data_IF_700953838150
#
_entry.id   IF_700953838150
#
_cell.length_a   1.000
_cell.length_b   1.000
_cell.length_c   1.000
_cell.angle_alpha   90.00
_cell.angle_beta   90.00
_cell.angle_gamma   90.00
#
_symmetry.space_group_name_H-M   'P 1'
#
loop_
_entity.id
_entity.type
_entity.pdbx_description
1 polymer ?
#
# COMPACT_ATOMS: atom_id res chain seq x y z
N UNK A 1 40.93 7.55 -21.53
CA UNK A 1 42.38 8.13 -21.14
C UNK A 1 42.69 8.69 -20.27
N UNK A 2 41.87 9.95 -19.77
CA UNK A 2 42.44 11.54 -18.95
C UNK A 2 42.02 10.58 -17.69
N UNK A 3 41.41 10.12 -17.07
CA UNK A 3 40.77 10.01 -15.81
C UNK A 3 42.01 9.02 -15.55
N UNK A 4 42.44 8.25 -15.63
CA UNK A 4 43.62 7.47 -15.20
C UNK A 4 44.79 8.06 -14.96
N UNK A 5 45.41 8.81 -15.28
CA UNK A 5 46.70 9.75 -14.93
C UNK A 5 46.15 10.75 -13.80
N UNK A 6 44.67 11.60 -13.39
CA UNK A 6 44.86 12.31 -12.29
C UNK A 6 44.59 11.62 -11.36
N UNK A 7 44.18 10.53 -10.94
CA UNK A 7 44.10 9.30 -9.93
C UNK A 7 45.40 8.81 -9.54
N UNK A 8 46.36 8.74 -10.21
CA UNK A 8 47.60 8.42 -9.72
C UNK A 8 48.61 9.06 -9.75
N UNK A 9 48.26 10.73 -9.83
CA UNK A 9 49.26 11.62 -9.32
C UNK A 9 49.12 12.58 -7.99
N UNK A 10 47.52 12.38 -7.88
CA UNK A 10 46.70 12.76 -6.66
C UNK A 10 47.40 11.71 -5.08
N UNK A 11 47.53 10.33 -6.12
CA UNK A 11 47.87 9.63 -4.60
C UNK A 11 49.31 9.33 -4.56
N UNK A 12 49.97 10.14 -5.05
CA UNK A 12 51.69 10.17 -4.87
C UNK A 12 51.91 11.89 -3.79
N UNK A 13 51.00 12.53 -4.60
CA UNK A 13 50.96 13.73 -3.91
C UNK A 13 50.75 13.95 -2.05
N UNK A 14 49.87 13.24 -1.70
CA UNK A 14 48.88 12.70 -0.70
C UNK A 14 49.99 11.87 0.17
N UNK A 15 50.92 10.92 -0.46
CA UNK A 15 51.75 9.47 0.42
C UNK A 15 52.99 10.94 0.11
N UNK A 16 53.32 11.79 -0.31
CA UNK A 16 54.79 12.52 0.10
C UNK A 16 54.31 13.51 1.35
N UNK A 17 52.81 13.81 1.04
CA UNK A 17 52.57 14.95 2.28
C UNK A 17 52.45 14.43 3.55
N UNK A 18 51.95 12.94 3.72
CA UNK A 18 51.68 12.10 4.70
C UNK A 18 52.87 11.53 5.42
N UNK A 19 54.22 11.66 4.57
CA UNK A 19 55.47 11.26 5.01
C UNK A 19 55.98 12.38 6.13
N UNK A 20 55.54 13.74 5.23
CA UNK A 20 56.36 14.84 5.82
C UNK A 20 55.85 15.26 7.35
N UNK A 21 54.61 15.42 7.65
CA UNK A 21 54.17 14.66 8.98
C UNK A 21 54.32 14.52 10.18
N UNK A 22 54.69 14.71 11.44
CA UNK A 22 54.95 14.05 12.63
C UNK A 22 53.97 12.89 12.90
N UNK A 23 54.41 12.34 13.49
CA UNK A 23 53.83 11.02 14.53
C UNK A 23 52.61 11.84 14.99
N UNK A 24 52.36 13.11 15.64
CA UNK A 24 51.46 13.53 16.74
C UNK A 24 50.65 14.19 15.49
N UNK A 25 50.72 15.30 14.37
CA UNK A 25 50.15 15.79 12.86
C UNK A 25 49.26 14.42 12.57
N UNK A 26 49.94 13.23 12.56
CA UNK A 26 49.28 12.10 11.40
C UNK A 26 48.43 11.74 12.64
N UNK A 27 48.72 11.34 14.32
CA UNK A 27 47.28 11.23 15.02
C UNK A 27 45.97 12.06 14.88
N UNK A 28 46.32 13.28 15.21
CA UNK A 28 45.33 14.64 14.82
C UNK A 28 44.46 13.87 13.82
N UNK A 29 45.37 13.81 12.52
CA UNK A 29 44.40 14.30 10.95
C UNK A 29 43.48 12.71 11.18
N UNK A 30 43.90 11.76 11.74
CA UNK A 30 43.31 10.73 11.99
C UNK A 30 42.12 10.65 12.50
N UNK A 31 42.24 11.23 13.98
CA UNK A 31 40.97 11.64 14.76
C UNK A 31 39.98 12.56 14.20
N UNK A 32 40.52 14.00 13.49
CA UNK A 32 39.76 14.56 12.76
C UNK A 32 38.70 14.07 11.46
N UNK A 33 39.49 13.01 10.92
CA UNK A 33 39.19 12.27 9.96
C UNK A 33 37.27 11.42 10.16
N UNK A 34 37.99 10.57 11.67
CA UNK A 34 36.84 9.91 12.11
C UNK A 34 35.85 10.58 13.03
N UNK A 35 36.40 12.21 13.56
CA UNK A 35 35.14 12.72 13.72
C UNK A 35 34.63 13.03 12.68
N UNK A 36 34.97 13.82 11.40
CA UNK A 36 33.91 14.25 10.29
C UNK A 36 33.15 13.33 9.75
N UNK A 37 34.05 12.23 9.80
CA UNK A 37 33.15 10.34 8.95
C UNK A 37 31.61 10.46 10.17
N UNK A 38 32.23 10.33 11.42
CA UNK A 38 30.83 9.66 12.76
C UNK A 38 29.93 10.96 12.33
N UNK A 39 30.00 12.46 12.30
CA UNK A 39 29.14 13.25 12.30
C UNK A 39 28.61 13.52 10.95
N UNK A 40 29.17 12.60 9.62
CA UNK A 40 28.36 13.00 8.08
C UNK A 40 27.42 11.18 8.32
N UNK A 41 27.79 10.42 9.41
CA UNK A 41 26.91 9.09 9.44
C UNK A 41 25.88 10.05 10.23
N UNK A 42 26.03 10.27 11.70
CA UNK A 42 24.92 10.90 12.52
C UNK A 42 24.33 11.65 11.61
N UNK A 43 24.03 12.47 10.65
CA UNK A 43 23.47 13.66 9.88
C UNK A 43 22.72 12.23 8.97
N UNK A 44 23.58 11.76 8.61
CA UNK A 44 22.60 11.04 7.36
C UNK A 44 21.33 10.38 8.12
N UNK A 45 21.82 9.64 9.08
CA UNK A 45 21.13 9.08 10.51
C UNK A 45 20.03 9.38 10.88
N UNK A 46 20.06 10.84 11.04
CA UNK A 46 19.15 11.85 11.50
C UNK A 46 18.12 12.24 10.66
N UNK A 47 19.01 12.58 9.04
CA UNK A 47 18.15 12.94 8.09
C UNK A 47 16.91 11.97 7.62
N UNK A 48 17.37 10.52 7.77
CA UNK A 48 16.42 9.19 7.77
C UNK A 48 15.32 8.95 8.51
N UNK A 49 16.04 9.38 9.69
CA UNK A 49 14.56 9.73 11.00
C UNK A 49 13.75 10.59 10.58
N UNK A 50 14.31 11.54 10.17
CA UNK A 50 13.39 12.62 9.81
C UNK A 50 12.13 12.67 8.43
N UNK A 51 13.17 11.71 7.67
CA UNK A 51 12.39 11.62 6.59
C UNK A 51 10.95 10.22 6.52
N UNK A 52 11.42 9.30 7.67
CA UNK A 52 10.50 8.51 8.32
C UNK A 52 9.37 8.92 8.82
N UNK A 53 9.90 9.98 10.41
CA UNK A 53 8.32 10.87 10.95
C UNK A 53 7.57 11.64 9.70
N UNK A 54 7.92 12.20 8.73
CA UNK A 54 7.45 13.20 8.17
C UNK A 54 6.39 12.37 6.72
N UNK A 55 6.68 10.49 6.64
CA UNK A 55 6.18 10.41 5.97
C UNK A 55 5.50 9.68 7.16
N UNK A 56 5.19 9.23 8.39
CA UNK A 56 4.38 9.02 9.09
C UNK A 56 3.54 9.74 9.48
N UNK A 57 4.04 10.94 10.08
CA UNK A 57 2.96 12.26 9.86
C UNK A 57 1.90 12.70 8.89
N UNK A 58 2.37 12.24 7.82
CA UNK A 58 2.02 12.78 6.23
C UNK A 58 0.92 11.24 6.57
N UNK A 59 0.39 10.08 6.56
CA UNK A 59 -0.27 8.98 6.58
C UNK A 59 -1.21 9.28 8.13
N UNK A 60 -0.47 9.71 9.39
CA UNK A 60 -1.79 9.96 10.56
C UNK A 60 -2.61 11.19 10.09
N UNK A 61 -1.87 12.35 9.36
CA UNK A 61 -2.89 13.10 8.82
C UNK A 61 -4.31 13.03 8.24
N UNK A 62 -3.88 11.99 7.11
CA UNK A 62 -4.42 11.52 6.36
C UNK A 62 -5.98 10.76 6.49
N UNK A 63 -5.28 9.63 7.63
CA UNK A 63 -6.39 9.20 8.80
C UNK A 63 -7.00 9.65 9.12
N UNK A 64 -6.54 10.82 10.08
CA UNK A 64 -7.41 11.94 10.57
C UNK A 64 -8.59 12.13 9.77
N UNK A 65 -8.26 12.71 8.64
CA UNK A 65 -9.21 13.38 8.00
C UNK A 65 -9.87 12.08 7.42
N UNK A 66 -10.00 11.01 7.22
CA UNK A 66 -10.81 9.95 6.84
C UNK A 66 -11.49 9.56 7.70
N UNK A 67 -10.75 9.29 8.92
CA UNK A 67 -11.85 9.39 10.35
C UNK A 67 -13.42 10.26 10.14
N UNK A 68 -12.78 11.48 10.16
CA UNK A 68 -13.68 12.54 9.89
C UNK A 68 -14.56 12.61 9.05
N UNK A 69 -14.42 12.21 7.60
CA UNK A 69 -15.01 11.80 6.86
C UNK A 69 -15.87 10.75 6.79
N UNK A 70 -15.42 9.76 7.41
CA UNK A 70 -16.56 8.74 7.85
C UNK A 70 -17.24 8.94 8.61
N UNK A 71 -16.98 9.81 9.85
CA UNK A 71 -18.13 10.28 11.00
C UNK A 71 -19.29 10.95 10.07
N UNK A 72 -18.90 12.09 9.20
CA UNK A 72 -19.93 12.89 8.76
C UNK A 72 -21.18 11.93 8.01
N UNK A 73 -20.28 11.21 6.82
CA UNK A 73 -21.07 9.82 6.41
C UNK A 73 -21.91 9.20 7.27
N UNK A 74 -21.13 8.87 8.67
CA UNK A 74 -22.68 7.74 9.05
C UNK A 74 -23.48 9.21 9.86
N UNK A 75 -23.14 10.36 10.26
CA UNK A 75 -24.70 11.10 10.78
C UNK A 75 -25.37 11.70 9.68
N UNK A 76 -24.75 11.80 8.27
CA UNK A 76 -25.75 11.51 7.24
C UNK A 76 -27.10 10.38 7.12
N UNK A 77 -26.45 8.84 7.19
CA UNK A 77 -26.87 7.94 7.52
C UNK A 77 -27.85 7.86 8.04
N UNK A 78 -27.31 8.22 9.66
CA UNK A 78 -28.44 8.44 11.28
C UNK A 78 -29.48 8.99 10.69
N UNK A 79 -29.05 10.82 10.11
CA UNK A 79 -30.10 12.00 10.23
C UNK A 79 -31.04 10.98 8.64
N UNK A 80 -30.47 10.91 8.36
CA UNK A 80 -31.33 10.06 6.90
C UNK A 80 -32.39 9.03 7.08
N UNK A 81 -31.92 8.50 7.96
CA UNK A 81 -32.71 7.27 8.44
C UNK A 81 -33.86 7.46 9.45
N UNK A 82 -33.78 8.66 9.93
CA UNK A 82 -34.58 9.47 11.21
C UNK A 82 -35.60 10.11 10.35
N UNK A 83 -34.94 10.64 9.03
CA UNK A 83 -36.00 11.51 8.34
C UNK A 83 -37.01 10.43 7.45
N UNK A 84 -36.51 9.79 7.78
CA UNK A 84 -37.48 8.22 6.50
C UNK A 84 -38.37 7.60 7.02
N UNK A 85 -38.43 8.12 8.64
CA UNK A 85 -40.39 7.44 9.28
C UNK A 85 -41.60 7.91 8.32
N UNK A 86 -41.35 8.69 7.37
CA UNK A 86 -42.25 8.93 6.23
C UNK A 86 -41.75 8.91 5.12
N UNK A 87 -41.08 8.38 4.44
CA UNK A 87 -41.21 7.76 2.95
C UNK A 87 -42.35 6.57 2.45
N UNK A 88 -43.55 6.47 2.43
CA UNK A 88 -44.41 6.32 1.48
C UNK A 88 -44.21 5.77 0.31
N UNK A 89 -43.39 4.27 0.32
CA UNK A 89 -43.04 3.82 -1.61
C UNK A 89 -44.26 4.05 -1.57
N UNK A 90 -44.72 4.98 -2.20
CA UNK A 90 -46.24 4.97 -3.11
C UNK A 90 -45.41 3.92 -3.90
N UNK A 91 -45.94 3.27 -4.44
CA UNK A 91 -46.84 2.52 -5.71
C UNK A 91 -46.51 3.19 -7.35
N UNK A 92 -45.21 2.61 -7.35
CA UNK A 92 -45.48 2.41 -8.91
C UNK A 92 -46.80 1.65 -9.85
N UNK A 93 -47.73 1.98 -9.89
CA UNK A 93 -48.09 1.47 -11.19
C UNK A 93 -48.32 0.04 -11.47
N UNK A 94 -48.71 -0.54 -11.01
CA UNK A 94 -49.44 -2.22 -11.95
C UNK A 94 -50.06 -1.76 -13.07
N UNK A 95 -49.35 -1.48 -14.01
CA UNK A 95 -50.01 -1.94 -15.33
C UNK A 95 -51.09 -3.23 -15.31
N UNK A 96 -52.46 -2.59 -15.36
CA UNK A 96 -53.21 -3.60 -16.16
C UNK A 96 -52.93 -4.51 -17.44
N UNK A 97 -52.86 -5.86 -17.48
CA UNK A 97 -53.65 -6.61 -18.50
C UNK A 97 -54.32 -8.21 -18.34
N UNK A 98 -55.63 -7.96 -17.74
CA UNK A 98 -56.34 -9.08 -18.03
C UNK A 98 -56.99 -9.94 -19.24
N UNK A 99 -56.74 -11.19 -19.33
CA UNK A 99 -56.99 -11.96 -20.01
C UNK A 99 -56.57 -13.53 -19.36
N UNK A 100 -58.01 -13.88 -18.87
CA UNK A 100 -58.54 -15.04 -18.82
C UNK A 100 -57.82 -16.39 -19.00
N UNK A 101 -57.82 -17.29 -18.15
CA UNK A 101 -58.35 -18.86 -18.40
C UNK A 101 -57.97 -19.76 -16.95
N UNK A 102 -59.53 -20.17 -16.59
CA UNK A 102 -59.94 -21.57 -16.02
C UNK A 102 -58.90 -21.44 -14.61
N UNK A 103 -60.38 -21.88 -13.64
CA UNK A 103 -60.61 -22.50 -12.80
C UNK A 103 -60.85 -24.38 -13.18
N UNK A 104 -60.86 -25.31 -12.52
CA UNK A 104 -61.21 -25.01 -10.50
C UNK A 104 -60.33 -26.02 -9.85
N UNK A 105 -59.99 -25.97 -8.66
CA UNK A 105 -60.81 -26.45 -7.47
C UNK A 105 -59.48 -27.28 -6.73
N UNK A 106 -59.43 -26.71 -5.18
CA UNK A 106 -59.37 -27.92 -4.45
C UNK A 106 -59.15 -27.14 -2.83
N UNK A 107 -60.66 -26.73 -2.13
CA UNK A 107 -60.75 -26.60 -0.93
C UNK A 107 -59.87 -27.46 0.08
N UNK A 108 -58.98 -26.86 1.33
CA UNK A 108 -58.95 -27.80 2.22
C UNK A 108 -59.04 -26.34 3.67
N UNK A 109 -59.97 -26.88 4.78
CA UNK A 109 -60.31 -25.98 5.64
C UNK A 109 -59.00 -26.35 6.53
N UNK A 110 -59.25 -25.46 7.64
CA UNK A 110 -58.81 -25.44 9.70
C UNK A 110 -57.68 -24.79 10.08
N UNK A 111 -57.72 -24.64 11.07
CA UNK A 111 -58.69 -24.23 12.35
C UNK A 111 -58.02 -22.55 13.14
N UNK A 112 -58.77 -22.35 13.83
CA UNK A 112 -58.41 -21.46 15.18
C UNK A 112 -57.66 -21.38 16.20
N UNK A 113 -57.16 -20.59 16.72
CA UNK A 113 -57.25 -19.98 18.38
C UNK A 113 -55.57 -20.89 19.03
N UNK A 114 -55.07 -20.05 19.96
CA UNK A 114 -55.59 -18.96 20.80
C UNK A 114 -54.32 -17.74 21.31
N UNK A 115 -55.03 -16.70 22.19
CA UNK A 115 -54.72 -15.79 22.96
C UNK A 115 -53.69 -16.67 24.19
N UNK A 116 -52.52 -15.57 24.08
CA UNK A 116 -52.14 -15.05 25.77
C UNK A 116 -51.56 -14.23 25.92
N UNK A 117 -52.02 -13.04 26.62
CA UNK A 117 -51.52 -12.15 27.55
C UNK A 117 -50.55 -12.54 28.61
N UNK A 118 -49.66 -11.54 28.84
CA UNK A 118 -48.98 -11.89 29.42
C UNK A 118 -47.68 -10.62 29.98
N UNK A 119 -48.01 -9.38 30.40
CA UNK A 119 -47.10 -8.48 30.56
C UNK A 119 -46.68 -9.04 31.59
N UNK A 120 -45.48 -8.28 31.42
CA UNK A 120 -44.40 -7.34 32.60
C UNK A 120 -43.08 -6.98 32.42
N UNK A 121 -43.00 -5.78 32.96
CA UNK A 121 -41.78 -5.28 32.19
C UNK A 121 -40.24 -5.01 32.82
N UNK A 122 -39.83 -5.30 32.35
CA UNK A 122 -38.05 -5.06 32.68
C UNK A 122 -37.23 -3.67 31.80
N UNK A 123 -37.72 -2.89 32.52
CA UNK A 123 -36.99 -1.60 31.66
C UNK A 123 -35.81 -1.66 31.94
N UNK A 124 -34.78 -2.82 31.69
CA UNK A 124 -33.77 -2.74 30.97
C UNK A 124 -32.84 -1.76 29.82
N UNK A 125 -32.37 -0.89 30.19
CA UNK A 125 -32.18 0.33 28.91
C UNK A 125 -30.82 -0.20 28.26
N UNK A 126 -31.44 -1.42 27.43
CA UNK A 126 -30.78 -1.74 26.37
C UNK A 126 -30.47 -0.90 25.21
N UNK A 127 -29.26 0.44 25.79
CA UNK A 127 -28.49 0.78 24.92
C UNK A 127 -27.92 -0.13 23.38
N UNK A 128 -29.50 -0.38 22.45
CA UNK A 128 -29.10 -0.87 21.19
C UNK A 128 -28.24 0.03 20.82
N UNK A 129 -27.01 -0.62 20.72
CA UNK A 129 -26.04 -0.05 19.95
C UNK A 129 -26.02 -0.41 18.14
N UNK A 130 -27.23 1.23 18.15
CA UNK A 130 -27.43 1.27 16.49
C UNK A 130 -25.93 0.50 15.77
N UNK A 131 -26.41 -0.47 14.96
CA UNK A 131 -25.76 -0.84 14.15
C UNK A 131 -24.95 -0.17 12.98
N UNK A 132 -23.73 0.41 13.21
CA UNK A 132 -23.42 1.52 12.32
C UNK A 132 -22.77 0.98 11.38
N UNK A 133 -23.56 1.17 10.39
CA UNK A 133 -24.01 1.00 9.05
C UNK A 133 -22.98 0.83 7.98
N UNK A 134 -22.13 -0.05 7.79
CA UNK A 134 -20.81 0.32 7.64
C UNK A 134 -20.27 1.35 6.08
N UNK A 135 -19.66 2.16 5.98
CA UNK A 135 -19.05 2.95 5.18
C UNK A 135 -18.81 2.37 3.71
N UNK A 136 -19.46 2.02 2.57
CA UNK A 136 -18.59 1.57 1.58
C UNK A 136 -17.58 2.79 1.10
N UNK A 137 -16.37 1.72 0.60
CA UNK A 137 -15.17 2.57 0.25
C UNK A 137 -15.65 3.64 -1.06
N UNK A 138 -16.32 3.08 -2.01
CA UNK A 138 -17.15 3.73 -3.32
C UNK A 138 -17.62 5.03 -2.85
N UNK A 139 -18.30 5.31 -1.31
CA UNK A 139 -18.47 6.98 -0.99
C UNK A 139 -17.34 7.35 -0.54
N UNK A 140 -16.58 6.91 -0.10
CA UNK A 140 -15.05 7.42 0.26
C UNK A 140 -14.48 7.66 -0.89
N UNK A 141 -13.98 7.30 -1.83
CA UNK A 141 -13.77 7.42 -3.10
C UNK A 141 -13.97 8.76 -3.82
N UNK A 142 -15.06 9.66 -3.29
CA UNK A 142 -15.84 10.89 -3.73
C UNK A 142 -15.32 11.80 -2.87
N UNK A 143 -14.35 11.54 -1.73
CA UNK A 143 -13.55 12.52 -0.71
C UNK A 143 -12.30 12.78 -1.21
N UNK A 144 -11.65 14.27 -0.93
CA UNK A 144 -10.31 14.65 -1.09
C UNK A 144 -9.65 13.94 -0.52
N UNK A 145 -9.74 13.72 0.66
CA UNK A 145 -8.69 12.76 1.37
C UNK A 145 -8.75 11.36 1.18
N UNK A 146 -9.88 10.27 0.55
CA UNK A 146 -9.43 9.88 0.09
C UNK A 146 -8.19 9.55 -1.30
N UNK A 147 -8.98 10.71 -2.15
CA UNK A 147 -7.61 10.52 -3.53
C UNK A 147 -6.25 11.54 -3.24
N UNK A 148 -6.28 12.10 -1.64
CA UNK A 148 -4.96 11.93 -1.32
C UNK A 148 -4.16 10.99 -0.82
N UNK A 149 -5.00 9.61 0.21
CA UNK A 149 -4.60 8.30 -0.08
C UNK A 149 -3.85 7.76 -1.04
N UNK A 150 -4.75 7.74 -2.11
CA UNK A 150 -4.40 6.93 -3.68
C UNK A 150 -3.12 7.89 -4.05
N UNK A 151 -2.87 8.81 -3.34
CA UNK A 151 -1.59 9.70 -4.27
C UNK A 151 -0.64 9.30 -3.71
N UNK A 152 -0.27 8.69 -2.60
CA UNK A 152 0.56 8.04 -2.15
C UNK A 152 1.37 7.18 -3.00
N UNK A 153 2.54 7.18 -2.89
CA UNK A 153 3.38 6.39 -3.41
C UNK A 153 3.31 4.86 -2.62
N UNK A 154 4.03 4.11 -3.34
CA UNK A 154 4.30 2.48 -2.68
C UNK A 154 5.33 2.68 -1.42
N UNK A 155 6.49 3.26 -1.31
CA UNK A 155 7.04 3.62 -0.13
C UNK A 155 6.11 3.89 1.07
N UNK A 156 4.72 4.73 1.39
CA UNK A 156 3.99 4.55 1.94
C UNK A 156 2.83 3.47 2.84
N UNK A 157 3.23 2.79 1.89
CA UNK A 157 2.44 1.13 2.37
C UNK A 157 2.87 0.60 3.99
N UNK A 158 4.38 0.33 4.34
CA UNK A 158 4.69 -0.05 5.61
C UNK A 158 4.06 1.15 6.58
N UNK A 159 3.70 2.29 6.53
CA UNK A 159 3.63 3.08 6.95
C UNK A 159 1.77 2.67 7.26
N UNK A 160 0.46 2.91 6.15
CA UNK A 160 -0.40 2.56 5.92
C UNK A 160 -1.02 1.19 6.80
N UNK A 161 0.40 0.17 6.45
CA UNK A 161 -0.06 -1.24 7.41
C UNK A 161 0.50 -1.20 9.15
N UNK A 162 0.75 -0.27 9.33
CA UNK A 162 1.25 0.32 11.03
C UNK A 162 -0.41 0.65 11.53
N UNK A 163 -0.34 1.74 10.27
CA UNK A 163 -1.48 2.42 11.00
C UNK A 163 -2.83 1.32 10.84
N UNK A 164 -3.18 0.60 9.81
CA UNK A 164 -4.22 -0.21 9.62
C UNK A 164 -4.55 -1.19 11.18
N UNK A 165 -3.36 -1.58 11.53
CA UNK A 165 -3.34 -2.40 12.96
C UNK A 165 -3.87 -1.18 13.86
N UNK A 166 -4.18 -0.58 14.15
CA UNK A 166 -4.35 0.50 15.36
C UNK A 166 -5.47 0.67 14.95
N UNK A 167 -6.11 0.85 13.73
CA UNK A 167 -7.41 1.67 13.76
C UNK A 167 -8.53 0.54 13.77
N UNK A 168 -9.99 1.02 14.41
CA UNK A 168 -11.12 0.30 13.94
C UNK A 168 -11.33 0.06 12.91
N UNK A 169 -12.12 -1.17 12.73
CA UNK A 169 -12.53 -1.83 11.76
C UNK A 169 -12.94 -1.12 10.59
N UNK A 170 -13.44 -0.01 10.79
CA UNK A 170 -14.59 0.34 9.43
C UNK A 170 -12.95 1.45 8.96
N UNK A 171 -12.39 2.22 10.30
CA UNK A 171 -11.35 3.05 9.16
C UNK A 171 -10.30 2.32 8.34
N UNK A 172 -9.79 0.96 9.42
CA UNK A 172 -9.08 -0.13 8.96
C UNK A 172 -9.34 -0.93 7.29
N UNK A 173 -10.66 -0.61 7.31
CA UNK A 173 -11.13 -1.37 5.89
C UNK A 173 -11.15 -0.18 5.08
N UNK A 174 -11.08 1.01 4.93
CA UNK A 174 -11.20 2.23 4.25
C UNK A 174 -9.32 2.13 3.92
N UNK A 175 -7.96 2.33 4.80
CA UNK A 175 -7.03 1.61 4.74
C UNK A 175 -6.97 0.71 3.58
N UNK A 176 -7.19 -0.82 4.12
CA UNK A 176 -6.83 -1.89 3.45
C UNK A 176 -7.62 -1.64 1.89
N UNK A 177 -8.10 -0.71 1.58
CA UNK A 177 -9.02 -0.51 0.34
C UNK A 177 -7.76 0.52 -0.37
N UNK A 178 -7.10 1.50 0.29
CA UNK A 178 -6.20 2.06 -0.08
C UNK A 178 -4.79 1.46 -0.28
N UNK A 179 -3.93 0.69 0.46
CA UNK A 179 -2.90 -0.51 0.39
C UNK A 179 -3.39 -1.16 -0.66
N UNK A 180 -4.66 -1.60 -1.13
CA UNK A 180 -4.92 -2.49 -2.29
C UNK A 180 -4.41 -1.76 -3.53
N UNK A 181 -4.89 -0.79 -3.74
CA UNK A 181 -4.76 -0.07 -5.19
C UNK A 181 -3.59 0.65 -5.21
N UNK A 182 -2.70 1.45 -3.89
CA UNK A 182 -1.88 1.95 -4.26
C UNK A 182 -0.64 0.62 -4.74
N UNK A 183 -0.46 -0.58 -3.77
CA UNK A 183 -0.04 -1.74 -4.16
C UNK A 183 -0.56 -2.25 -5.20
N UNK A 184 -0.95 -1.71 -5.77
CA UNK A 184 -1.45 -2.76 -7.04
C UNK A 184 -2.03 -4.68 -6.86
N UNK A 185 -2.70 -4.29 -5.93
CA UNK A 185 -2.91 -5.82 -5.51
C UNK A 185 -4.03 -6.52 -6.41
N UNK A 186 -3.43 -7.44 -6.39
CA UNK A 186 -4.72 -8.52 -6.77
C UNK A 186 -5.69 -8.75 -5.86
N UNK A 187 -6.32 -8.66 -4.51
CA UNK A 187 -7.18 -8.67 -4.04
C UNK A 187 -8.65 -8.15 -4.22
N UNK A 188 -9.38 -9.42 -5.00
CA UNK A 188 -10.97 -8.65 -5.17
C UNK A 188 -11.40 -8.25 -3.86
N UNK A 189 -11.98 -6.83 -4.03
CA UNK A 189 -12.80 -5.95 -3.39
C UNK A 189 -14.09 -6.79 -2.15
N UNK A 190 -14.60 -8.29 -2.98
CA UNK A 190 -15.32 -9.62 -2.19
C UNK A 190 -14.75 -10.43 -2.00
N UNK A 191 -13.30 -10.84 -2.30
CA UNK A 191 -12.30 -11.84 -1.28
C UNK A 191 -12.62 -11.74 0.17
N UNK A 192 -12.70 -10.31 1.21
CA UNK A 192 -12.52 -10.36 2.46
C UNK A 192 -14.00 -9.31 3.07
N UNK A 193 -14.15 -9.90 3.94
CA UNK A 193 -15.20 -9.02 4.48
C UNK A 193 -14.95 -8.03 5.73
N UNK A 194 -13.80 -8.62 6.21
CA UNK A 194 -13.31 -7.61 7.44
C UNK A 194 -11.34 -7.56 7.35
N UNK A 195 -10.66 -6.42 8.67
CA UNK A 195 -9.61 -6.13 8.11
C UNK A 195 -8.50 -7.63 8.72
N UNK A 196 -8.97 -8.43 9.56
CA UNK A 196 -8.16 -9.44 10.01
C UNK A 196 -8.38 -10.23 8.58
N UNK A 197 -9.36 -11.13 7.68
CA UNK A 197 -9.49 -11.49 6.70
C UNK A 197 -8.68 -10.83 5.56
N UNK A 198 -8.44 -9.49 5.63
CA UNK A 198 -7.73 -8.80 4.23
C UNK A 198 -6.11 -8.85 4.56
N UNK A 199 -5.71 -8.65 6.36
CA UNK A 199 -4.47 -9.37 6.69
C UNK A 199 -4.15 -10.34 6.47
N UNK A 200 -4.85 -11.44 6.38
CA UNK A 200 -4.45 -13.04 5.73
C UNK A 200 -4.05 -13.27 4.20
N UNK A 201 -4.83 -12.06 3.66
CA UNK A 201 -4.56 -12.14 2.18
C UNK A 201 -3.30 -11.12 1.71
N UNK A 202 -2.99 -10.51 2.50
CA UNK A 202 -1.95 -9.64 2.38
C UNK A 202 -0.44 -10.39 2.99
N UNK A 203 -0.77 -11.33 3.84
CA UNK A 203 0.34 -12.12 3.57
C UNK A 203 0.41 -13.55 2.99
N UNK A 204 -0.91 -14.02 2.51
CA UNK A 204 -0.52 -15.03 1.93
C UNK A 204 -0.36 -14.24 0.40
N UNK A 205 -0.43 -12.98 0.00
CA UNK A 205 0.34 -12.32 -1.38
C UNK A 205 2.14 -11.78 -1.03
N UNK A 206 2.65 -11.72 0.46
CA UNK A 206 3.77 -11.57 0.77
C UNK A 206 4.68 -13.14 0.30
N UNK A 207 4.48 -13.95 0.88
CA UNK A 207 4.40 -15.73 0.92
C UNK A 207 4.07 -16.18 -0.77
N UNK A 208 2.78 -15.34 -1.53
CA UNK A 208 3.34 -15.95 -2.70
C UNK A 208 4.47 -15.18 -3.83
N UNK A 209 5.04 -14.03 -3.48
CA UNK A 209 6.08 -13.27 -3.69
C UNK A 209 7.25 -13.64 -3.40
N UNK A 210 7.61 -14.22 -2.40
CA UNK A 210 8.62 -14.68 -2.37
C UNK A 210 8.94 -16.26 -2.69
N UNK A 211 8.22 -16.91 -3.26
CA UNK A 211 7.93 -18.11 -3.98
C UNK A 211 7.92 -18.20 -5.55
N UNK A 212 7.02 -17.05 -5.85
CA UNK A 212 7.69 -16.79 -7.39
C UNK A 212 8.16 -15.93 -8.35
N UNK A 213 8.68 -15.04 -7.62
CA UNK A 213 9.72 -13.74 -7.84
C UNK A 213 11.17 -15.00 -8.31
N UNK A 214 11.51 -15.47 -7.56
CA UNK A 214 12.41 -16.51 -7.87
C UNK A 214 12.35 -17.21 -9.45
N UNK A 215 11.01 -18.36 -9.15
CA UNK A 215 10.45 -18.78 -10.28
C UNK A 215 10.36 -18.10 -11.62
N UNK A 216 9.77 -17.36 -11.20
CA UNK A 216 9.58 -16.41 -13.03
C UNK A 216 10.94 -15.69 -13.31
N UNK A 217 11.79 -15.63 -12.34
CA UNK A 217 13.31 -15.10 -12.94
C UNK A 217 14.21 -15.87 -13.62
N UNK A 218 13.99 -17.19 -13.02
CA UNK A 218 14.54 -18.51 -13.53
C UNK A 218 13.95 -18.67 -14.60
N UNK A 219 12.76 -18.57 -15.06
CA UNK A 219 12.22 -19.15 -16.20
C UNK A 219 12.86 -19.20 -17.36
N UNK A 220 12.96 -20.02 -18.10
CA UNK A 220 13.57 -20.22 -19.56
C UNK A 220 12.72 -20.07 -20.67
N UNK A 221 11.54 -20.41 -20.14
CA UNK A 221 10.75 -20.39 -20.77
C UNK A 221 9.77 -19.45 -21.46
N UNK A 222 10.17 -18.07 -20.43
CA UNK A 222 9.19 -16.64 -20.39
C UNK A 222 10.76 -15.49 -21.17
N UNK A 223 9.54 -14.52 -22.15
CA UNK A 223 10.45 -13.69 -22.34
C UNK A 223 10.40 -12.66 -21.33
N UNK A 224 11.23 -11.78 -21.31
CA UNK A 224 11.72 -10.84 -20.51
C UNK A 224 10.27 -9.81 -20.30
N UNK A 225 9.54 -9.69 -21.44
CA UNK A 225 7.92 -8.85 -21.11
C UNK A 225 7.68 -9.78 -20.32
N UNK A 226 7.40 -10.93 -20.63
CA UNK A 226 6.25 -12.15 -20.16
C UNK A 226 6.73 -12.06 -18.29
N UNK A 227 8.02 -12.10 -18.10
CA UNK A 227 8.55 -12.25 -17.27
C UNK A 227 7.90 -10.82 -15.99
N UNK A 228 8.58 -9.66 -16.90
CA UNK A 228 7.91 -8.72 -16.07
C UNK A 228 6.64 -8.40 -15.87
N UNK A 229 5.99 -9.14 -16.96
CA UNK A 229 4.57 -9.18 -16.76
C UNK A 229 3.90 -10.48 -15.54
N UNK A 230 3.98 -10.95 -15.57
CA UNK A 230 3.82 -11.63 -14.03
C UNK A 230 4.58 -10.91 -12.91
N UNK A 231 5.62 -11.00 -12.60
CA UNK A 231 6.47 -9.93 -11.46
C UNK A 231 5.05 -8.78 -11.02
N UNK A 232 4.56 -8.17 -12.51
CA UNK A 232 3.92 -6.67 -12.12
C UNK A 232 2.52 -7.68 -11.21
N UNK A 233 2.18 -8.60 -11.95
CA UNK A 233 1.06 -8.80 -11.17
C UNK A 233 1.02 -9.56 -9.70
N UNK A 234 2.33 -9.44 -9.09
CA UNK A 234 2.63 -10.04 -7.54
C UNK A 234 2.50 -8.72 -7.19
N UNK A 235 2.43 -7.25 -7.39
CA UNK A 235 2.35 -6.08 -6.62
C UNK A 235 3.23 -5.65 -5.92
N UNK A 236 2.79 -4.88 -4.89
CA UNK A 236 3.99 -4.42 -3.97
C UNK A 236 4.93 -5.45 -3.33
N UNK A 237 4.12 -6.51 -2.82
CA UNK A 237 5.23 -7.37 -1.97
C UNK A 237 6.45 -8.17 -2.78
N UNK A 238 6.24 -7.92 -4.21
CA UNK A 238 7.99 -8.40 -5.21
C UNK A 238 8.60 -7.45 -5.20
N UNK A 239 8.43 -5.94 -4.81
CA UNK A 239 9.21 -5.17 -4.80
C UNK A 239 10.28 -5.09 -4.28
N UNK A 240 10.71 -5.59 -2.62
CA UNK A 240 11.69 -5.54 -1.87
C UNK A 240 12.76 -6.92 -2.73
N UNK A 241 11.91 -8.04 -3.15
CA UNK A 241 12.31 -8.70 -3.18
C UNK A 241 13.18 -8.68 -5.41
N UNK A 242 12.72 -8.09 -5.79
CA UNK A 242 13.04 -7.01 -6.76
C UNK A 242 14.15 -6.29 -6.77
N UNK A 243 14.02 -5.41 -5.98
CA UNK A 243 15.59 -4.79 -5.72
C UNK A 243 16.61 -5.87 -4.85
N UNK A 244 16.24 -6.32 -4.43
CA UNK A 244 17.59 -7.46 -3.88
C UNK A 244 18.04 -7.82 -5.12
N UNK A 245 17.24 -8.30 -6.03
CA UNK A 245 18.02 -9.12 -7.23
C UNK A 245 18.57 -8.07 -7.98
N UNK A 246 18.16 -6.67 -8.23
CA UNK A 246 18.80 -5.43 -8.63
C UNK A 246 20.22 -5.15 -7.90
N UNK A 247 19.83 -5.52 -6.40
CA UNK A 247 21.41 -5.01 -5.92
C UNK A 247 22.00 -6.45 -5.89
N UNK A 248 22.03 -7.45 -6.01
CA UNK A 248 23.10 -8.59 -6.06
C UNK A 248 23.53 -8.67 -7.30
N UNK A 249 23.43 -7.58 -8.60
CA UNK A 249 23.39 -7.96 -9.98
C UNK A 249 23.32 -9.03 -10.68
N UNK A 250 22.03 -9.56 -10.58
CA UNK A 250 21.75 -10.17 -10.78
C UNK A 250 20.34 -10.25 -11.30
N UNK A 251 19.88 -8.88 -11.36
CA UNK A 251 18.25 -7.72 -11.89
C UNK A 251 18.56 -7.89 -13.14
N UNK A 252 17.63 -8.21 -14.01
CA UNK A 252 17.25 -8.44 -15.47
C UNK A 252 16.69 -7.29 -15.76
N UNK A 253 16.39 -7.00 -17.33
CA UNK A 253 15.71 -5.93 -17.84
C UNK A 253 13.81 -6.53 -17.22
N UNK A 254 13.59 -7.89 -17.12
CA UNK A 254 11.92 -7.76 -16.66
C UNK A 254 12.17 -7.13 -14.99
N UNK A 255 12.93 -7.24 -14.40
CA UNK A 255 13.00 -6.44 -13.63
C UNK A 255 12.60 -5.01 -12.94
N UNK A 256 13.58 -4.59 -14.28
CA UNK A 256 13.34 -3.12 -14.12
C UNK A 256 12.44 -2.58 -14.69
N UNK A 257 11.61 -3.25 -15.66
CA UNK A 257 10.19 -2.94 -16.39
C UNK A 257 9.51 -3.18 -15.02
N UNK A 258 9.54 -4.03 -14.78
CA UNK A 258 8.59 -4.21 -12.84
C UNK A 258 8.49 -3.26 -12.03
N UNK A 259 9.62 -2.98 -11.36
CA UNK A 259 10.08 -1.87 -10.66
C UNK A 259 9.32 -1.01 -11.26
N UNK A 260 10.00 -0.18 -12.59
CA UNK A 260 9.44 0.61 -13.21
C UNK A 260 7.51 1.06 -12.61
N UNK A 261 7.05 0.30 -13.39
CA UNK A 261 5.44 0.01 -13.41
C UNK A 261 5.29 0.10 -11.59
N UNK A 262 5.60 -0.84 -10.94
CA UNK A 262 5.02 -0.51 -9.82
C UNK A 262 5.80 0.57 -9.04
N UNK A 263 6.45 1.05 -9.37
CA UNK A 263 7.02 2.37 -8.37
C UNK A 263 6.43 3.97 -9.55
N UNK A 264 6.05 3.79 -10.09
CA UNK A 264 5.95 4.34 -11.68
C UNK A 264 5.79 6.46 -11.04
N UNK A 265 5.76 6.76 -9.85
CA UNK A 265 5.93 8.20 -9.70
C UNK A 265 7.70 8.05 -8.59
N UNK A 266 7.76 7.71 -8.11
CA UNK A 266 8.94 7.31 -7.01
C UNK A 266 10.46 7.31 -7.90
N UNK A 267 10.02 6.83 -8.97
CA UNK A 267 11.28 6.71 -9.84
C UNK A 267 11.82 7.64 -10.52
N UNK A 268 10.79 8.69 -10.93
CA UNK A 268 10.48 9.82 -11.56
C UNK A 268 10.99 10.81 -11.04
N UNK A 269 10.58 11.06 -9.95
CA UNK A 269 11.73 11.88 -8.40
C UNK A 269 12.99 11.76 -8.64
N UNK A 270 13.55 10.63 -8.41
CA UNK A 270 14.45 9.77 -8.67
C UNK A 270 15.51 9.93 -9.53
N UNK A 271 15.08 10.52 -10.36
CA UNK A 271 16.20 10.81 -12.08
C UNK A 271 16.08 9.45 -12.27
N UNK A 272 15.14 8.44 -12.11
CA UNK A 272 15.35 7.48 -13.05
C UNK A 272 14.19 7.82 -14.10
N UNK A 273 14.94 7.74 -15.54
CA UNK A 273 14.31 8.10 -16.77
C UNK A 273 13.06 6.73 -17.08
N UNK A 274 11.71 7.74 -17.66
CA UNK A 274 10.63 6.79 -18.07
C UNK A 274 11.25 5.47 -19.31
N UNK A 275 11.49 4.46 -19.09
CA UNK A 275 11.36 2.99 -19.79
C UNK A 275 10.51 2.97 -20.60
N UNK A 276 9.71 3.73 -20.73
CA UNK A 276 7.85 3.37 -20.78
C UNK A 276 7.46 3.77 -22.43
N UNK A 277 8.79 5.15 -23.03
CA UNK A 277 8.63 5.39 -24.40
C UNK A 277 9.23 4.82 -25.29
N UNK A 278 8.18 3.39 -25.53
CA UNK A 278 9.20 2.68 -26.64
C UNK A 278 10.66 3.16 -27.95
N UNK A 279 10.38 4.30 -28.23
CA UNK A 279 11.27 4.61 -29.10
C UNK A 279 12.71 5.32 -28.53
N UNK A 280 12.55 5.62 -27.08
CA UNK A 280 13.50 6.22 -26.27
C UNK A 280 13.89 5.46 -25.15
N UNK A 281 13.41 4.03 -25.20
CA UNK A 281 14.01 3.75 -23.57
C UNK A 281 15.44 3.61 -23.50
N UNK A 282 15.77 3.81 -22.64
CA UNK A 282 17.44 3.59 -22.34
C UNK A 282 17.45 2.34 -22.11
N UNK A 283 19.01 1.90 -22.91
CA UNK A 283 19.17 0.80 -22.33
C UNK A 283 19.64 -0.13 -20.97
N UNK A 284 19.27 -0.77 -21.19
CA UNK A 284 19.05 -1.26 -19.44
C UNK A 284 20.96 -0.73 -18.89
N UNK A 285 20.89 -0.36 -18.42
CA UNK A 285 21.83 -0.08 -17.03
C UNK A 285 22.50 -0.86 -15.76
N UNK A 286 22.65 -1.74 -15.81
CA UNK A 286 22.49 -2.94 -14.80
C UNK A 286 23.43 -2.10 -13.15
N UNK A 287 24.21 -0.78 -13.63
CA UNK A 287 25.35 -0.51 -12.54
C UNK A 287 24.34 0.89 -12.13
N UNK A 288 23.68 1.40 -13.01
CA UNK A 288 22.58 2.74 -12.51
C UNK A 288 21.42 1.94 -11.98
N UNK A 289 21.16 0.75 -12.32
CA UNK A 289 19.80 0.26 -11.46
C UNK A 289 20.56 -0.63 -10.19
N UNK A 290 21.92 -0.90 -10.02
CA UNK A 290 22.26 -1.86 -8.61
C UNK A 290 22.79 -0.30 -7.64
N UNK A 291 23.35 0.68 -8.19
CA UNK A 291 23.47 1.47 -7.33
C UNK A 291 22.15 2.13 -6.58
N UNK A 292 21.39 2.33 -7.66
CA UNK A 292 19.77 2.44 -6.90
C UNK A 292 19.16 2.05 -5.87
N UNK A 293 19.31 0.47 -6.39
CA UNK A 293 18.72 -0.75 -5.00
C UNK A 293 19.41 -0.60 -4.09
N UNK A 294 20.53 -0.45 -4.07
CA UNK A 294 21.81 -0.25 -2.75
C UNK A 294 21.14 1.06 -1.89
N UNK A 295 20.57 1.60 -2.61
CA UNK A 295 20.39 3.38 -1.99
C UNK A 295 19.00 3.29 -1.51
N UNK A 296 18.13 2.16 -2.14
CA UNK A 296 16.61 2.57 -1.55
C UNK A 296 16.45 1.48 -1.06
N UNK A 297 16.58 -0.07 -1.09
CA UNK A 297 16.19 -0.56 -0.53
C UNK A 297 15.85 -0.77 0.50
N UNK A 298 16.23 -0.05 2.02
CA UNK A 298 15.43 -0.53 3.05
C UNK A 298 14.40 0.98 3.09
N UNK A 299 13.67 1.61 2.20
CA UNK A 299 12.79 2.16 2.41
C UNK A 299 11.78 1.13 2.12
N UNK A 300 11.93 0.58 0.86
CA UNK A 300 10.83 -0.93 0.48
C UNK A 300 11.06 -2.27 1.23
N UNK A 301 11.91 -2.38 2.54
CA UNK A 301 12.07 -3.69 3.17
C UNK A 301 10.35 -4.03 3.64
N UNK A 302 9.87 -2.83 4.37
CA UNK A 302 8.82 -2.85 5.27
C UNK A 302 7.33 -3.48 4.58
N UNK A 303 7.56 -3.85 3.10
CA UNK A 303 6.49 -4.44 2.31
C UNK A 303 6.41 -6.28 2.53
N UNK A 304 7.13 -6.05 2.68
CA UNK A 304 7.42 -7.65 3.05
C UNK A 304 7.02 -8.45 4.72
N UNK A 305 5.95 -7.76 5.34
CA UNK A 305 6.22 -7.51 6.30
C UNK A 305 4.18 -8.39 7.00
N UNK A 306 4.71 -9.57 7.54
CA UNK A 306 3.49 -10.31 8.26
C UNK A 306 3.00 -9.70 9.04
N UNK A 307 1.50 -9.81 8.81
CA UNK A 307 0.69 -9.45 9.93
C UNK A 307 0.58 -10.90 10.88
N UNK A 308 0.60 -10.75 12.30
CA UNK A 308 0.47 -11.69 13.58
C UNK A 308 -0.47 -11.48 13.85
#
# INVERSE_FOLDING_TARGET
MGSEQLNFTMGIEVEMMWQRWNAKERFWCVVFLLATLSLITAANTWLDMETERRRAERVERIAEELRTAIQEIQAIQRTGAESTGAWDIGSEVTGAQTLDSGNPGTEVTGTQTAVAEGQTAETGSAKTKAEEMPVHPALMRKRESYEELLRLEVVYIPYLLRQLEREEEQMGRILAYGITEIGKLNIPPDAWSNTAEWKELWNASVARAETAVPSILASEDLTEAQQAAQLIALGAPAVPLLIEEMKSGEGSQACMIALTILLEHDLLEQGVSRAADADHAEPFDAAKWRWWAERYYQEYAGLAVYFH
#
